data_IF_307287527193
#
_entry.id   IF_307287527193
#
_cell.length_a   1.000
_cell.length_b   1.000
_cell.length_c   1.000
_cell.angle_alpha   90.00
_cell.angle_beta   90.00
_cell.angle_gamma   90.00
#
_symmetry.space_group_name_H-M   'P 1'
#
loop_
_entity.id
_entity.type
_entity.pdbx_description
1 polymer ?
#
# COMPACT_ATOMS: atom_id res chain seq x y z
N UNK A 1 -2.10 -28.10 12.49
CA UNK A 1 -1.41 -26.78 12.01
C UNK A 1 -1.90 -25.85 12.92
N UNK A 2 -0.91 -25.10 13.77
CA UNK A 2 -1.08 -24.46 14.24
C UNK A 2 -2.04 -22.90 13.73
N UNK A 3 -2.92 -22.47 14.43
CA UNK A 3 -4.16 -21.70 13.56
C UNK A 3 -3.43 -20.35 13.26
N UNK A 4 -3.41 -19.97 11.86
CA UNK A 4 -3.26 -18.34 11.45
C UNK A 4 -4.30 -17.54 12.05
N UNK A 5 -5.30 -17.57 12.59
CA UNK A 5 -6.24 -16.63 13.42
C UNK A 5 -5.84 -15.46 13.67
N UNK A 6 -4.34 -15.68 14.82
CA UNK A 6 -4.07 -14.95 15.07
C UNK A 6 -3.16 -13.84 13.96
N UNK A 7 -3.10 -13.60 12.66
CA UNK A 7 -2.49 -13.04 11.98
C UNK A 7 -3.34 -11.88 11.42
N UNK A 8 -4.44 -12.73 10.90
CA UNK A 8 -5.87 -11.84 10.61
C UNK A 8 -6.63 -11.39 11.48
N UNK A 9 -6.68 -11.64 12.79
CA UNK A 9 -7.38 -11.00 13.74
C UNK A 9 -6.49 -9.53 13.89
N UNK A 10 -5.07 -9.80 14.02
CA UNK A 10 -4.63 -8.72 14.40
C UNK A 10 -4.76 -7.97 13.26
N UNK A 11 -4.14 -8.09 11.95
CA UNK A 11 -4.25 -7.28 11.24
C UNK A 11 -6.12 -6.26 11.12
N UNK A 12 -7.02 -7.11 11.47
CA UNK A 12 -7.96 -5.80 11.35
C UNK A 12 -8.37 -5.31 12.62
N UNK A 13 -7.26 -5.61 13.53
CA UNK A 13 -7.12 -4.84 15.18
C UNK A 13 -6.59 -3.45 14.96
N UNK A 14 -5.49 -3.84 13.44
CA UNK A 14 -4.53 -2.42 12.91
C UNK A 14 -5.64 -1.48 12.04
N UNK A 15 -5.96 -2.26 11.09
CA UNK A 15 -6.05 -1.65 9.80
C UNK A 15 -7.31 -0.92 9.92
N UNK A 16 -8.43 -1.62 11.01
CA UNK A 16 -9.76 -0.77 11.11
C UNK A 16 -9.57 0.29 11.58
N UNK A 17 -9.05 0.53 12.69
CA UNK A 17 -8.75 1.83 13.50
C UNK A 17 -8.21 2.53 12.85
N UNK A 18 -6.96 2.62 12.16
CA UNK A 18 -6.60 3.06 11.31
C UNK A 18 -6.95 3.57 10.12
N UNK A 19 -8.39 2.89 9.39
CA UNK A 19 -9.34 3.81 8.36
C UNK A 19 -10.01 4.76 9.13
N UNK A 20 -10.85 4.01 10.26
CA UNK A 20 -11.51 5.10 11.11
C UNK A 20 -10.82 6.06 11.97
N UNK A 21 -9.47 6.58 12.13
CA UNK A 21 -9.14 7.30 12.31
C UNK A 21 -9.08 8.70 11.32
N UNK A 22 -8.27 7.72 10.22
CA UNK A 22 -8.26 8.75 8.90
C UNK A 22 -9.49 9.54 8.38
N UNK A 23 -10.87 8.52 8.73
CA UNK A 23 -12.20 9.21 7.89
C UNK A 23 -12.40 10.15 9.10
N UNK A 24 -12.13 9.51 10.66
CA UNK A 24 -12.53 10.97 11.59
C UNK A 24 -11.75 11.84 11.40
N UNK A 25 -10.19 12.07 10.78
CA UNK A 25 -9.93 13.02 10.98
C UNK A 25 -10.00 14.12 9.78
N UNK A 26 -10.26 13.49 8.39
CA UNK A 26 -11.11 13.85 7.06
C UNK A 26 -12.35 14.60 7.71
N UNK A 27 -13.27 14.17 7.94
CA UNK A 27 -14.45 14.81 8.59
C UNK A 27 -14.01 15.97 9.69
N UNK A 28 -13.50 16.11 10.59
CA UNK A 28 -13.06 16.84 11.38
C UNK A 28 -12.31 18.24 11.23
N UNK A 29 -11.56 17.54 10.17
CA UNK A 29 -10.45 19.04 9.59
C UNK A 29 -11.23 19.69 8.59
N UNK A 30 -12.71 19.42 8.33
CA UNK A 30 -13.57 20.95 7.77
C UNK A 30 -13.28 20.45 6.41
N UNK A 31 -13.66 19.83 5.52
CA UNK A 31 -13.58 19.70 3.83
C UNK A 31 -12.93 18.82 2.91
N UNK A 32 -12.11 17.75 3.60
CA UNK A 32 -11.87 16.88 2.09
C UNK A 32 -12.93 15.74 2.41
N UNK A 33 -13.10 15.16 1.51
CA UNK A 33 -13.31 13.44 1.10
C UNK A 33 -11.90 12.87 1.32
N UNK A 34 -11.45 11.65 2.27
CA UNK A 34 -10.64 11.44 2.24
C UNK A 34 -10.26 10.50 1.42
N UNK A 35 -11.32 10.48 0.34
CA UNK A 35 -10.69 9.65 -0.94
C UNK A 35 -10.61 10.84 -2.27
N UNK A 36 -10.39 11.67 -1.86
CA UNK A 36 -10.57 13.01 -2.71
C UNK A 36 -9.76 14.39 -2.71
N UNK A 37 -9.05 14.69 -3.20
CA UNK A 37 -8.46 16.40 -3.25
C UNK A 37 -9.02 17.44 -4.16
N UNK A 38 -9.00 18.41 -3.86
CA UNK A 38 -9.66 19.87 -4.33
C UNK A 38 -8.75 20.51 -5.27
N UNK A 39 -7.59 20.71 -5.01
CA UNK A 39 -6.64 20.83 -5.69
C UNK A 39 -5.28 19.56 -5.63
N UNK A 40 -5.65 18.91 -6.76
CA UNK A 40 -4.73 18.16 -7.54
C UNK A 40 -3.91 18.87 -8.97
N UNK A 41 -2.62 18.26 -8.66
CA UNK A 41 -1.86 18.91 -10.25
C UNK A 41 -2.59 18.76 -11.47
N UNK A 42 -3.07 17.76 -11.76
CA UNK A 42 -3.75 17.71 -12.89
C UNK A 42 -5.14 18.60 -13.00
N UNK A 43 -5.69 20.18 -13.44
CA UNK A 43 -6.78 20.46 -13.72
C UNK A 43 -7.48 19.90 -14.79
N UNK A 44 -8.64 18.61 -13.89
CA UNK A 44 -9.65 18.25 -15.22
C UNK A 44 -10.54 17.68 -14.55
N UNK A 45 -11.51 17.79 -15.16
CA UNK A 45 -12.85 17.38 -14.58
C UNK A 45 -13.04 15.48 -13.85
N UNK A 46 -13.50 15.55 -12.90
CA UNK A 46 -13.46 14.38 -11.83
C UNK A 46 -13.14 13.11 -12.62
N UNK A 47 -14.17 12.63 -13.91
CA UNK A 47 -14.21 11.48 -14.30
C UNK A 47 -12.95 11.41 -15.16
N UNK A 48 -12.61 11.99 -16.01
CA UNK A 48 -11.01 12.31 -16.63
C UNK A 48 -9.91 11.77 -15.04
N UNK A 49 -9.98 12.16 -14.29
CA UNK A 49 -8.91 12.23 -13.12
C UNK A 49 -9.28 11.15 -12.41
N UNK A 50 -10.28 10.37 -12.51
CA UNK A 50 -10.51 8.72 -11.85
C UNK A 50 -10.18 7.80 -13.37
N UNK A 51 -10.01 7.73 -14.45
CA UNK A 51 -9.96 7.34 -15.01
C UNK A 51 -8.47 7.15 -15.09
N UNK A 52 -7.75 8.46 -15.06
CA UNK A 52 -6.00 8.56 -15.30
C UNK A 52 -5.89 7.73 -13.73
N UNK A 53 -6.41 8.30 -12.67
CA UNK A 53 -5.84 7.52 -11.68
C UNK A 53 -5.92 5.78 -11.71
N UNK A 54 -6.94 5.25 -11.95
CA UNK A 54 -7.26 4.04 -12.04
C UNK A 54 -5.99 3.33 -13.23
N UNK A 55 -6.07 3.64 -14.24
CA UNK A 55 -4.90 3.38 -15.21
C UNK A 55 -3.53 3.29 -14.93
N UNK A 56 -3.28 4.45 -13.69
CA UNK A 56 -1.87 4.70 -13.44
C UNK A 56 -1.56 3.67 -12.57
N UNK A 57 -2.86 3.47 -11.05
CA UNK A 57 -2.80 2.36 -10.33
C UNK A 57 -2.16 0.83 -11.20
N UNK A 58 -3.39 0.22 -12.07
CA UNK A 58 -3.25 -0.30 -12.81
C UNK A 58 -1.96 -0.94 -13.17
N UNK A 59 -1.24 0.04 -14.00
CA UNK A 59 -0.09 0.41 -14.54
C UNK A 59 1.12 -0.20 -13.68
N UNK A 60 1.23 0.36 -12.49
CA UNK A 60 2.15 -0.03 -11.60
C UNK A 60 2.21 -1.03 -10.59
N UNK A 61 0.73 -1.51 -10.55
CA UNK A 61 0.53 -2.83 -10.37
C UNK A 61 1.24 -3.82 -11.42
N UNK A 62 0.76 -3.79 -12.75
CA UNK A 62 1.47 -4.32 -13.62
C UNK A 62 3.45 -4.53 -13.71
N UNK A 63 3.94 -3.51 -13.50
CA UNK A 63 4.89 -2.83 -13.54
C UNK A 63 5.55 -4.00 -11.91
N UNK A 64 5.28 -3.45 -11.09
CA UNK A 64 5.41 -4.03 -9.66
C UNK A 64 5.78 -5.33 -9.57
N UNK A 65 4.45 -6.29 -10.09
CA UNK A 65 4.23 -7.50 -9.42
C UNK A 65 4.81 -8.23 -10.88
N UNK A 66 5.00 -7.62 -12.26
CA UNK A 66 5.82 -8.34 -12.91
C UNK A 66 7.69 -8.13 -12.71
N UNK A 67 8.15 -7.29 -12.34
CA UNK A 67 9.22 -6.84 -11.77
C UNK A 67 9.25 -8.02 -10.30
N UNK A 68 9.04 -8.43 -9.89
CA UNK A 68 9.10 -8.92 -8.67
C UNK A 68 9.82 -10.46 -9.15
N UNK A 69 9.32 -11.26 -9.58
CA UNK A 69 9.77 -12.48 -9.77
C UNK A 69 11.18 -12.49 -10.45
N UNK A 70 11.80 -11.18 -11.27
CA UNK A 70 12.84 -11.09 -12.13
C UNK A 70 13.67 -10.79 -10.83
N UNK A 71 13.51 -9.79 -10.12
CA UNK A 71 14.12 -9.16 -8.74
C UNK A 71 14.79 -10.06 -7.96
N UNK A 72 13.74 -11.25 -8.02
CA UNK A 72 14.06 -12.34 -6.36
C UNK A 72 14.96 -13.29 -7.27
N UNK A 73 14.41 -13.46 -8.67
CA UNK A 73 15.63 -14.61 -9.64
C UNK A 73 17.03 -13.76 -9.43
N UNK A 74 16.81 -12.00 -9.80
CA UNK A 74 18.40 -12.04 -9.88
C UNK A 74 19.78 -11.48 -8.66
N UNK A 75 18.53 -10.89 -7.91
CA UNK A 75 19.34 -10.41 -6.46
C UNK A 75 19.19 -10.78 -5.53
N UNK A 76 20.47 -10.84 -4.58
CA UNK A 76 20.91 -11.54 -3.23
C UNK A 76 19.84 -11.19 -2.32
N UNK A 77 19.47 -9.64 -2.16
CA UNK A 77 18.85 -8.84 -0.90
C UNK A 77 17.33 -9.27 -1.22
N UNK A 78 16.93 -9.30 -2.67
CA UNK A 78 15.51 -9.80 -2.51
C UNK A 78 15.06 -10.96 -2.46
N UNK A 79 15.77 -12.19 -2.98
CA UNK A 79 16.28 -14.04 -2.51
C UNK A 79 15.80 -13.78 -0.64
N UNK A 80 16.29 -12.79 -0.19
CA UNK A 80 16.77 -12.89 1.30
C UNK A 80 15.65 -12.35 1.92
N UNK A 81 14.82 -11.44 1.52
CA UNK A 81 13.86 -10.56 1.52
C UNK A 81 12.36 -11.49 1.59
N UNK A 82 12.65 -12.33 0.44
CA UNK A 82 11.83 -13.02 0.15
C UNK A 82 11.00 -14.23 0.80
N UNK A 83 13.12 -15.05 1.40
CA UNK A 83 12.70 -16.05 2.58
C UNK A 83 11.88 -15.83 3.74
N UNK A 84 12.20 -14.43 4.43
CA UNK A 84 12.33 -13.73 5.77
C UNK A 84 10.04 -13.71 5.52
N UNK A 85 10.26 -12.88 4.71
CA UNK A 85 8.80 -12.83 4.49
C UNK A 85 7.65 -13.85 4.01
N UNK A 86 8.58 -15.13 3.76
CA UNK A 86 7.47 -16.50 3.85
C UNK A 86 7.16 -16.90 4.29
N UNK A 87 8.27 -17.14 5.66
CA UNK A 87 7.68 -17.99 6.83
C UNK A 87 6.81 -17.17 7.26
N UNK A 88 6.24 -15.68 7.08
CA UNK A 88 4.96 -14.79 7.62
C UNK A 88 3.68 -15.80 6.86
N UNK A 89 4.27 -15.78 5.26
CA UNK A 89 3.08 -15.60 4.58
C UNK A 89 2.38 -17.04 4.56
N UNK A 90 3.69 -18.09 3.96
CA UNK A 90 3.26 -19.44 3.74
C UNK A 90 2.14 -20.06 4.38
N UNK A 91 2.14 -19.70 5.96
CA UNK A 91 0.69 -20.48 6.71
C UNK A 91 -0.58 -19.56 6.29
N UNK A 92 -0.70 -18.96 5.32
CA UNK A 92 -1.97 -17.87 5.14
C UNK A 92 -2.36 -18.62 3.74
N UNK A 93 -3.91 -18.84 4.20
CA UNK A 93 -4.60 -19.04 2.75
C UNK A 93 -4.99 -17.96 1.82
N UNK A 94 -5.06 -18.38 0.64
CA UNK A 94 -5.96 -17.48 -0.62
C UNK A 94 -6.76 -16.43 -0.10
N UNK A 95 -7.59 -16.78 0.96
CA UNK A 95 -9.00 -15.54 1.20
C UNK A 95 -8.15 -14.78 1.98
N UNK A 96 -7.76 -15.19 2.98
CA UNK A 96 -6.37 -14.42 4.29
C UNK A 96 -5.33 -13.34 3.36
N UNK A 97 -5.00 -13.82 2.31
CA UNK A 97 -3.84 -13.50 1.43
C UNK A 97 -5.15 -11.90 1.09
N UNK A 98 -5.58 -12.02 0.72
CA UNK A 98 -6.94 -11.29 -0.41
C UNK A 98 -7.38 -10.42 0.97
N UNK A 99 -8.12 -10.76 1.84
CA UNK A 99 -8.77 -9.89 3.35
C UNK A 99 -7.25 -8.94 3.39
N UNK A 100 -6.20 -9.77 3.89
CA UNK A 100 -4.72 -8.30 4.52
C UNK A 100 -4.54 -7.47 3.27
N UNK A 101 -4.50 -8.05 2.07
CA UNK A 101 -4.60 -7.17 0.94
C UNK A 101 -5.56 -6.39 0.85
N UNK A 102 -6.75 -6.24 1.02
CA UNK A 102 -8.05 -5.10 0.75
C UNK A 102 -8.04 -4.61 2.45
N UNK A 103 -7.74 -5.20 3.17
CA UNK A 103 -7.73 -4.45 4.90
C UNK A 103 -6.41 -3.24 5.12
N UNK A 104 -5.46 -3.85 4.37
CA UNK A 104 -3.97 -3.16 4.76
C UNK A 104 -4.33 -1.92 3.32
N UNK A 105 -4.65 -2.18 1.82
CA UNK A 105 -4.22 -1.13 1.08
C UNK A 105 -5.28 -0.49 1.13
N UNK A 106 -6.76 -0.56 1.83
CA UNK A 106 -7.48 0.12 1.47
C UNK A 106 -7.51 1.49 3.03
N UNK A 107 -7.23 0.51 3.87
CA UNK A 107 -6.87 1.69 5.65
C UNK A 107 -5.62 2.70 5.36
N UNK A 108 -4.35 1.84 4.79
CA UNK A 108 -3.31 2.79 4.69
C UNK A 108 -3.00 3.95 3.77
N UNK A 109 -3.89 3.50 2.84
CA UNK A 109 -4.03 4.43 1.18
C UNK A 109 -5.01 5.80 1.96
N UNK A 110 -6.44 5.47 2.56
CA UNK A 110 -6.90 6.32 3.43
C UNK A 110 -6.29 7.05 4.37
N UNK A 111 -5.18 6.55 5.43
CA UNK A 111 -4.31 7.06 6.12
C UNK A 111 -3.81 8.18 5.55
N UNK A 112 -2.21 7.19 4.86
CA UNK A 112 -0.78 7.99 4.28
C UNK A 112 -1.65 9.26 3.03
N UNK A 113 -2.74 8.47 2.51
CA UNK A 113 -3.14 9.68 1.17
C UNK A 113 -4.44 10.71 1.47
N UNK A 114 -5.10 9.98 1.87
CA UNK A 114 -6.49 11.00 2.76
C UNK A 114 -5.94 11.57 3.69
N UNK A 115 -5.42 11.55 4.48
CA UNK A 115 -5.13 12.11 6.39
C UNK A 115 -3.71 12.76 6.64
N UNK A 116 -2.64 11.96 6.03
CA UNK A 116 -1.49 12.42 6.27
C UNK A 116 -0.60 13.37 5.40
N UNK A 117 -0.61 12.81 3.63
CA UNK A 117 -0.39 13.61 2.58
C UNK A 117 -0.47 15.28 2.86
N UNK A 118 -1.93 15.12 2.26
CA UNK A 118 -2.78 16.80 3.29
C UNK A 118 -2.00 17.99 3.74
N UNK A 119 -1.50 17.24 5.06
CA UNK A 119 -1.05 17.90 5.92
C UNK A 119 1.10 18.19 6.19
N UNK A 120 1.17 17.17 5.75
CA UNK A 120 2.77 16.83 5.58
C UNK A 120 3.95 16.82 4.30
N UNK A 121 2.62 16.73 3.19
CA UNK A 121 3.17 16.91 1.81
C UNK A 121 3.81 15.74 1.83
N UNK A 122 3.71 14.99 0.36
CA UNK A 122 3.82 14.31 -0.22
C UNK A 122 5.22 13.57 0.01
N UNK A 123 6.49 14.01 -0.09
CA UNK A 123 8.00 13.55 1.01
C UNK A 123 7.44 12.75 2.01
N UNK A 124 7.35 13.53 3.11
CA UNK A 124 7.11 13.37 4.28
C UNK A 124 6.19 12.50 4.64
N UNK A 125 5.00 12.08 4.12
CA UNK A 125 4.13 11.26 4.32
C UNK A 125 4.86 9.63 3.98
N UNK A 126 5.44 10.02 2.60
CA UNK A 126 6.29 8.89 2.16
C UNK A 126 7.40 7.93 2.63
N UNK A 127 8.08 9.12 3.73
CA UNK A 127 9.60 8.41 4.53
C UNK A 127 8.60 8.08 5.55
N UNK A 128 7.60 8.45 6.32
CA UNK A 128 6.91 7.87 7.52
C UNK A 128 6.08 6.52 7.42
N UNK A 129 5.12 6.46 5.74
CA UNK A 129 4.93 5.11 5.25
C UNK A 129 6.15 4.22 5.14
N UNK A 130 7.44 4.26 4.71
CA UNK A 130 8.97 3.36 4.62
C UNK A 130 8.96 2.91 5.92
N UNK A 131 9.33 4.16 6.74
CA UNK A 131 10.03 4.17 8.23
C UNK A 131 9.05 3.13 9.10
N UNK A 132 7.67 3.02 8.97
CA UNK A 132 6.88 2.16 9.56
C UNK A 132 6.66 0.26 8.73
N UNK A 133 7.46 0.87 7.86
CA UNK A 133 7.38 -0.59 7.34
C UNK A 133 8.98 -1.20 7.44
N UNK A 134 9.45 -1.63 9.26
CA UNK A 134 10.91 -2.20 9.43
C UNK A 134 10.74 -3.09 9.71
N UNK A 135 11.60 -4.17 9.86
CA UNK A 135 11.74 -5.76 10.51
C UNK A 135 12.80 -5.61 11.29
N UNK A 136 13.10 -6.72 12.04
CA UNK A 136 13.81 -7.23 12.76
C UNK A 136 15.45 -7.35 12.72
N UNK A 137 15.79 -7.82 10.93
CA UNK A 137 16.60 -8.12 10.54
C UNK A 137 16.71 -6.91 9.90
N UNK A 138 18.24 -7.06 9.12
CA UNK A 138 18.70 -6.12 8.69
C UNK A 138 18.56 -5.61 6.81
N UNK A 139 18.07 -7.11 6.70
CA UNK A 139 17.25 -7.46 5.15
C UNK A 139 16.06 -6.53 4.76
N UNK A 140 15.11 -6.21 5.65
CA UNK A 140 13.80 -5.61 6.19
C UNK A 140 13.89 -3.89 5.87
N UNK A 141 15.62 -3.49 5.91
CA UNK A 141 16.25 -2.45 5.48
C UNK A 141 15.20 -2.36 3.98
N UNK A 142 15.82 -2.82 3.44
CA UNK A 142 15.41 -3.07 1.75
C UNK A 142 13.66 -2.99 1.64
N UNK A 143 13.21 -3.39 2.31
CA UNK A 143 11.39 -3.26 2.33
C UNK A 143 10.96 -2.26 3.13
N UNK A 144 11.80 -1.58 3.55
CA UNK A 144 11.66 -0.03 4.09
C UNK A 144 12.13 1.13 3.36
N UNK A 145 12.56 0.87 2.57
CA UNK A 145 13.56 1.52 1.72
C UNK A 145 12.42 1.56 0.39
N UNK A 146 12.41 0.18 0.08
CA UNK A 146 10.71 -0.52 -1.24
C UNK A 146 9.92 0.62 -0.92
N UNK A 147 9.18 0.20 0.58
CA UNK A 147 8.01 1.03 0.83
C UNK A 147 7.73 2.31 0.98
N UNK A 148 8.69 3.25 1.19
CA UNK A 148 9.24 4.72 0.88
C UNK A 148 9.50 4.65 -0.64
N UNK A 149 9.72 4.51 -1.39
CA UNK A 149 9.98 4.21 -3.15
C UNK A 149 8.39 4.04 -3.45
N UNK A 150 6.97 3.07 -3.18
CA UNK A 150 6.43 2.74 -3.36
C UNK A 150 5.24 3.94 -3.11
N UNK A 151 5.22 4.43 -1.86
CA UNK A 151 5.13 5.54 -0.77
C UNK A 151 5.06 6.55 -1.70
N UNK A 152 6.42 7.23 -2.42
CA UNK A 152 5.95 8.18 -3.07
C UNK A 152 5.46 8.21 -4.54
N UNK A 153 5.25 6.79 -5.66
CA UNK A 153 4.81 6.08 -6.38
C UNK A 153 3.22 6.91 -6.18
N UNK A 154 2.82 5.56 -4.93
CA UNK A 154 0.92 5.97 -4.45
C UNK A 154 0.83 7.30 -4.13
N UNK A 155 1.83 8.34 -4.05
CA UNK A 155 1.20 9.57 -2.69
C UNK A 155 1.18 10.74 -4.82
N UNK A 156 2.68 10.35 -5.82
CA UNK A 156 2.10 10.63 -6.48
C UNK A 156 0.96 10.78 -7.65
N UNK A 157 0.81 9.75 -7.56
CA UNK A 157 -0.30 9.34 -8.46
C UNK A 157 -1.81 9.74 -7.74
N UNK A 158 -1.53 10.18 -5.64
CA UNK A 158 -2.58 10.84 -5.79
C UNK A 158 -2.53 12.45 -5.76
N UNK A 159 -1.09 12.85 -5.61
CA UNK A 159 -0.91 14.40 -5.89
C UNK A 159 -1.48 14.76 -6.98
N UNK A 160 -1.06 13.76 -8.19
CA UNK A 160 -1.38 13.91 -9.64
C UNK A 160 -2.82 14.09 -9.64
N UNK A 161 -3.52 13.44 -9.46
CA UNK A 161 -5.45 13.06 -9.83
C UNK A 161 -5.95 13.21 -9.20
N UNK A 162 -5.32 13.88 -7.63
CA UNK A 162 -6.45 14.01 -6.49
C UNK A 162 -7.59 12.81 -6.51
N UNK A 163 -7.10 11.50 -6.95
CA UNK A 163 -8.02 10.90 -6.35
C UNK A 163 -7.58 9.47 -5.86
N UNK A 164 -7.88 8.43 -4.65
CA UNK A 164 -7.68 7.80 -3.67
C UNK A 164 -7.65 6.10 -4.42
N UNK A 165 -8.62 6.13 -5.08
CA UNK A 165 -8.82 4.88 -6.17
C UNK A 165 -7.51 3.95 -7.06
N UNK A 166 -6.80 4.83 -7.66
CA UNK A 166 -5.62 4.16 -8.37
C UNK A 166 -5.06 3.78 -7.44
N UNK A 167 -4.27 4.72 -6.44
CA UNK A 167 -3.59 3.81 -5.38
C UNK A 167 -4.33 3.04 -4.25
N UNK A 168 -4.86 3.22 -3.96
CA UNK A 168 -5.93 1.95 -3.50
C UNK A 168 -5.63 0.50 -4.10
N UNK A 169 -6.32 0.93 -5.58
CA UNK A 169 -5.93 -0.60 -6.36
C UNK A 169 -4.65 -0.66 -6.69
N UNK A 170 -3.81 -0.17 -6.78
CA UNK A 170 -1.96 -0.44 -7.12
C UNK A 170 -1.79 -1.05 -5.63
N UNK A 171 -2.21 -0.64 -4.62
CA UNK A 171 -1.70 -1.32 -3.07
C UNK A 171 -2.21 -2.89 -2.99
N UNK A 172 -3.36 -2.70 -3.02
CA UNK A 172 -4.21 -4.35 -2.57
C UNK A 172 -3.85 -5.18 -3.70
N UNK A 173 -3.28 -4.48 -5.07
CA UNK A 173 -3.03 -5.65 -6.14
C UNK A 173 -1.36 -5.80 -5.83
N UNK A 174 -0.99 -4.94 -5.84
CA UNK A 174 0.66 -5.85 -5.87
C UNK A 174 0.46 -6.43 -3.90
N UNK A 175 0.10 -5.90 -3.25
CA UNK A 175 0.10 -6.60 -1.80
C UNK A 175 -0.51 -8.53 -2.53
N UNK A 176 -1.73 -8.10 -2.63
CA UNK A 176 -2.19 -9.64 -3.47
C UNK A 176 -1.41 -10.46 -4.07
N UNK A 177 -1.10 -10.07 -4.98
CA UNK A 177 0.05 -10.58 -6.11
C UNK A 177 1.12 -11.02 -5.58
N UNK A 178 2.06 -10.21 -4.96
CA UNK A 178 3.38 -10.06 -4.41
C UNK A 178 3.29 -11.55 -3.29
N UNK A 179 2.47 -11.53 -2.20
CA UNK A 179 1.85 -12.01 -1.42
C UNK A 179 1.58 -13.89 -1.61
N UNK A 180 0.77 -13.97 -2.59
CA UNK A 180 0.15 -15.06 -3.60
C UNK A 180 1.12 -15.45 -3.91
N UNK A 181 2.50 -14.59 -4.79
CA UNK A 181 3.91 -15.45 -5.86
C UNK A 181 4.55 -16.21 -4.24
N UNK A 182 4.97 -15.08 -3.06
CA UNK A 182 5.52 -15.54 -1.59
C UNK A 182 5.21 -16.76 -1.49
N UNK A 183 3.68 -17.12 -1.31
CA UNK A 183 3.33 -18.31 -0.96
C UNK A 183 3.64 -19.43 -1.51
N UNK A 184 3.22 -19.38 -2.70
CA UNK A 184 3.70 -20.30 -4.11
C UNK A 184 5.17 -20.93 -4.15
N UNK A 185 6.59 -20.06 -4.23
CA UNK A 185 7.58 -20.05 -4.49
C UNK A 185 8.83 -19.96 -3.36
#
# INVERSE_FOLDING_TARGET
MPSTTPITKLALIVYVPLALVALAWSWFGGHRLAWSLDASWLSAPYPLRLGLSLALGLALTLVVVTATPVLVRRTAWARELHSELKELIAPLSPSEISLLALASGLSEELFFRGAVQPVLGLFLSSLIFGALHVGPKKVFLAWTFWAFLIGLAFGSIFALTGVLWGPVLAHVGINQRNMTFIRRH
#
